data_IF_890118759500
#
_entry.id   IF_890118759500
#
_cell.length_a   1.000
_cell.length_b   1.000
_cell.length_c   1.000
_cell.angle_alpha   90.00
_cell.angle_beta   90.00
_cell.angle_gamma   90.00
#
_symmetry.space_group_name_H-M   'P 1'
#
loop_
_entity.id
_entity.type
_entity.pdbx_description
1 polymer ?
#
# COMPACT_ATOMS: atom_id res chain seq x y z
N UNK A 1 -8.58 -10.75 13.53
CA UNK A 1 -9.54 -9.40 12.20
C UNK A 1 -7.72 -8.40 12.30
N UNK A 2 -7.64 -7.74 11.57
CA UNK A 2 -6.43 -6.71 11.79
C UNK A 2 -6.73 -5.71 12.07
N UNK A 3 -5.73 -4.75 12.19
CA UNK A 3 -6.52 -3.52 13.18
C UNK A 3 -6.43 -2.37 12.06
N UNK A 4 -6.07 -2.68 10.80
CA UNK A 4 -7.01 -1.69 9.80
C UNK A 4 -8.45 -2.22 9.56
N UNK A 5 -8.93 -3.26 9.97
CA UNK A 5 -10.22 -3.85 9.31
C UNK A 5 -10.87 -2.76 10.63
N UNK A 6 -10.69 -3.49 11.87
CA UNK A 6 -11.25 -3.12 13.00
C UNK A 6 -11.19 -1.55 12.72
N UNK A 7 -10.38 -0.61 12.84
CA UNK A 7 -10.76 0.91 12.57
C UNK A 7 -11.81 0.92 11.25
N UNK A 8 -11.62 0.56 10.24
CA UNK A 8 -12.16 0.79 9.34
C UNK A 8 -14.18 0.76 9.85
N UNK A 9 -14.25 -0.16 10.49
CA UNK A 9 -15.82 -1.10 11.21
C UNK A 9 -16.35 -0.06 11.91
N UNK A 10 -15.07 0.46 12.56
CA UNK A 10 -15.13 1.53 14.04
C UNK A 10 -15.82 2.96 13.22
N UNK A 11 -15.01 3.77 12.23
CA UNK A 11 -15.22 4.49 11.52
C UNK A 11 -16.91 4.43 10.57
N UNK A 12 -17.34 3.26 10.38
CA UNK A 12 -18.75 2.72 9.40
C UNK A 12 -17.93 3.21 8.19
N UNK A 13 -16.76 2.74 7.80
CA UNK A 13 -16.49 3.09 6.29
C UNK A 13 -17.17 2.18 5.35
N UNK A 14 -17.57 2.57 3.97
CA UNK A 14 -17.84 1.01 2.80
C UNK A 14 -16.44 0.63 2.58
N UNK A 15 -16.59 -0.98 2.79
CA UNK A 15 -15.42 -1.54 2.12
C UNK A 15 -15.59 -2.94 2.07
N UNK A 16 -14.72 -3.59 1.14
CA UNK A 16 -14.89 -4.99 1.08
C UNK A 16 -13.49 -5.74 1.29
N UNK A 17 -13.61 -6.82 2.08
CA UNK A 17 -12.35 -8.13 2.22
C UNK A 17 -12.25 -8.76 0.97
N UNK A 18 -11.14 -8.06 0.27
CA UNK A 18 -10.05 -9.51 -1.00
C UNK A 18 -9.20 -10.24 -0.18
N UNK A 19 -9.39 -11.58 -0.02
CA UNK A 19 -9.11 -12.47 0.40
C UNK A 19 -8.50 -13.07 -0.62
N UNK A 20 -7.18 -13.63 -0.52
CA UNK A 20 -6.43 -14.68 -1.55
C UNK A 20 -5.57 -15.52 -0.67
N UNK A 21 -5.65 -17.16 -0.96
CA UNK A 21 -4.13 -17.81 -0.83
C UNK A 21 -2.67 -17.38 -1.04
N UNK A 22 -2.02 -16.74 -0.03
CA UNK A 22 -0.24 -16.39 -0.66
C UNK A 22 0.11 -17.73 -0.89
N UNK A 23 1.12 -17.16 -1.57
CA UNK A 23 1.93 -18.47 -2.12
C UNK A 23 3.51 -17.99 -1.03
N UNK A 24 4.35 -18.76 -0.45
CA UNK A 24 5.24 -17.94 0.15
C UNK A 24 6.43 -18.10 0.00
N UNK A 25 6.55 -18.39 -1.80
CA UNK A 25 7.64 -18.21 -2.89
C UNK A 25 7.45 -16.79 -3.71
N UNK A 26 6.27 -16.42 -3.68
CA UNK A 26 5.68 -15.20 -4.48
C UNK A 26 7.10 -13.87 -4.24
N UNK A 27 7.07 -13.46 -4.85
CA UNK A 27 8.45 -12.46 -5.30
C UNK A 27 7.78 -10.83 -4.71
N UNK A 28 6.37 -10.57 -4.88
CA UNK A 28 5.43 -9.84 -4.42
C UNK A 28 4.40 -9.67 -3.66
N UNK A 29 4.17 -9.63 -2.50
CA UNK A 29 2.56 -9.43 -2.03
C UNK A 29 2.06 -9.21 -3.12
N UNK A 30 2.47 -7.79 -3.40
CA UNK A 30 1.02 -6.97 -4.23
C UNK A 30 0.69 -7.22 -5.66
N UNK A 31 1.61 -7.32 -6.30
CA UNK A 31 1.44 -8.33 -7.84
C UNK A 31 0.75 -9.84 -7.87
N UNK A 32 1.16 -10.66 -6.79
CA UNK A 32 0.69 -11.88 -6.51
C UNK A 32 -1.08 -11.25 -6.49
N UNK A 33 -1.70 -10.40 -5.17
CA UNK A 33 -2.84 -9.96 -4.82
C UNK A 33 -3.69 -9.57 -6.21
N UNK A 34 -2.85 -8.96 -7.07
CA UNK A 34 -3.14 -8.50 -8.13
C UNK A 34 -3.88 -9.48 -9.46
N UNK A 35 -2.71 -10.61 -9.47
CA UNK A 35 -3.13 -11.55 -10.55
C UNK A 35 -3.79 -12.82 -9.48
N UNK A 36 -3.95 -12.94 -8.36
CA UNK A 36 -4.72 -14.17 -7.53
C UNK A 36 -6.19 -13.25 -7.40
N UNK A 37 -6.17 -11.93 -7.32
CA UNK A 37 -7.56 -11.90 -7.36
C UNK A 37 -8.30 -11.17 -8.70
N UNK A 38 -7.61 -11.33 -9.81
CA UNK A 38 -8.35 -11.12 -11.52
C UNK A 38 -8.22 -9.41 -11.15
N UNK A 39 -7.58 -8.16 -10.45
CA UNK A 39 -7.47 -7.18 -10.93
C UNK A 39 -6.52 -6.34 -11.66
N UNK A 40 -6.42 -5.81 -12.34
CA UNK A 40 -5.63 -4.68 -13.16
C UNK A 40 -4.19 -4.39 -11.32
N UNK A 41 -3.23 -4.13 -11.95
CA UNK A 41 -2.38 -3.79 -10.75
C UNK A 41 -2.05 -2.66 -10.67
N UNK A 42 -2.51 -1.89 -11.36
CA UNK A 42 -2.56 -0.35 -11.59
C UNK A 42 -3.63 0.16 -10.32
N UNK A 43 -4.74 -0.51 -9.52
CA UNK A 43 -5.67 -0.70 -8.75
C UNK A 43 -5.33 -1.21 -7.60
N UNK A 44 -3.92 -1.93 -7.35
CA UNK A 44 -3.10 -2.65 -6.46
C UNK A 44 -2.02 -1.76 -6.17
N UNK A 45 -2.59 -0.84 -4.64
CA UNK A 45 -1.47 0.15 -3.79
C UNK A 45 -0.59 -0.52 -2.51
N UNK A 46 0.36 -0.21 -2.57
CA UNK A 46 1.09 -0.70 -1.48
C UNK A 46 1.98 0.39 -0.78
N UNK A 47 1.94 -0.19 0.28
CA UNK A 47 2.12 1.00 1.44
C UNK A 47 3.78 1.53 2.00
N UNK A 48 4.36 1.81 1.45
CA UNK A 48 5.56 2.00 1.80
C UNK A 48 6.02 3.45 3.08
N UNK A 49 6.87 2.61 3.94
CA UNK A 49 7.30 3.92 5.33
C UNK A 49 8.70 4.09 4.84
N UNK A 50 8.87 5.58 4.70
CA UNK A 50 10.06 6.01 4.10
C UNK A 50 10.41 7.25 5.17
N UNK A 51 11.68 7.37 5.66
CA UNK A 51 11.84 8.27 6.42
C UNK A 51 13.26 9.09 5.50
N UNK A 52 12.91 10.73 6.55
CA UNK A 52 13.63 11.50 5.45
C UNK A 52 15.49 12.45 6.01
N UNK A 53 16.01 12.30 5.69
CA UNK A 53 17.56 13.00 6.03
C UNK A 53 17.04 13.53 7.01
N UNK A 54 16.11 14.43 7.73
CA UNK A 54 15.91 14.65 9.10
C UNK A 54 15.90 13.95 10.34
N UNK A 55 15.37 12.61 9.83
CA UNK A 55 14.42 11.37 10.75
C UNK A 55 13.15 11.54 11.06
N UNK A 56 12.73 11.87 10.14
CA UNK A 56 10.61 12.09 9.94
C UNK A 56 10.20 10.99 9.53
N UNK A 57 9.50 10.12 9.57
CA UNK A 57 8.71 9.54 9.11
C UNK A 57 7.83 9.71 8.04
N UNK A 58 7.26 9.42 6.86
CA UNK A 58 6.21 9.77 6.26
C UNK A 58 5.78 8.36 5.03
N UNK A 59 4.41 7.89 5.17
CA UNK A 59 4.12 6.61 4.69
C UNK A 59 3.59 7.25 3.02
N UNK A 60 4.10 6.20 1.96
CA UNK A 60 3.94 6.16 0.55
C UNK A 60 3.05 5.62 0.09
N UNK A 61 1.90 5.85 -0.47
CA UNK A 61 0.85 4.88 -1.08
C UNK A 61 1.24 5.28 -2.73
N UNK A 62 1.22 4.07 -3.40
CA UNK A 62 1.26 3.78 -4.94
C UNK A 62 1.48 2.42 -5.04
N UNK A 63 0.31 2.55 -6.70
CA UNK A 63 0.57 1.32 -7.17
C UNK A 63 1.65 0.26 -7.40
N UNK A 64 1.08 -0.72 -6.89
CA UNK A 64 2.04 -1.94 -7.03
C UNK A 64 3.27 -2.38 -7.91
N UNK A 65 2.94 -1.78 -9.45
CA UNK A 65 3.67 -1.82 -10.85
C UNK A 65 4.46 -0.44 -10.87
N UNK A 66 4.37 0.78 -9.52
CA UNK A 66 5.33 1.31 -9.41
C UNK A 66 6.21 1.50 -8.68
N UNK A 67 7.74 2.14 -8.66
CA UNK A 67 8.57 2.09 -7.81
C UNK A 67 8.69 3.78 -7.33
N UNK A 68 9.10 3.59 -6.07
CA UNK A 68 8.89 5.15 -5.39
C UNK A 68 9.93 5.68 -5.99
N UNK A 69 9.53 6.97 -6.29
CA UNK A 69 10.65 7.98 -6.86
C UNK A 69 11.03 9.15 -5.70
N UNK A 70 12.06 9.39 -5.35
CA UNK A 70 12.66 9.41 -3.81
C UNK A 70 12.86 11.19 -4.50
N UNK A 71 13.20 11.35 -5.30
CA UNK A 71 13.44 12.88 -6.08
C UNK A 71 12.10 13.60 -6.27
N UNK A 72 10.76 13.17 -6.50
CA UNK A 72 9.56 13.53 -6.43
C UNK A 72 9.07 13.73 -5.34
N UNK A 73 9.03 12.47 -3.98
CA UNK A 73 8.69 12.72 -2.74
C UNK A 73 8.69 13.40 -1.90
N UNK A 74 10.32 13.85 -1.90
CA UNK A 74 10.55 15.22 -1.39
C UNK A 74 9.96 16.17 -1.53
N UNK A 75 9.03 16.69 -2.83
CA UNK A 75 8.30 17.63 -3.34
C UNK A 75 7.16 17.36 -2.41
N UNK A 76 6.70 16.19 -2.24
CA UNK A 76 4.82 15.95 -1.75
C UNK A 76 5.12 15.78 -0.50
N UNK A 77 6.36 15.63 0.30
CA UNK A 77 6.27 15.77 2.04
C UNK A 77 6.78 17.12 2.69
N UNK A 78 6.71 17.96 1.85
CA UNK A 78 6.77 19.41 1.57
C UNK A 78 4.96 19.90 1.59
N UNK A 79 4.61 19.84 2.35
CA UNK A 79 2.80 19.97 1.81
C UNK A 79 2.42 20.04 3.63
N UNK A 80 2.33 20.84 4.36
CA UNK A 80 1.92 21.31 5.16
C UNK A 80 1.73 20.63 6.93
#
# INVERSE_FOLDING_TARGET
MTPAIDLAKKRGLDYRIHEYTHDSHAASFGLEAAEKLGVAAVQVFKTLVVSTDTGDLAVAILPVDKTLNFKKNGQSLIRE
#
